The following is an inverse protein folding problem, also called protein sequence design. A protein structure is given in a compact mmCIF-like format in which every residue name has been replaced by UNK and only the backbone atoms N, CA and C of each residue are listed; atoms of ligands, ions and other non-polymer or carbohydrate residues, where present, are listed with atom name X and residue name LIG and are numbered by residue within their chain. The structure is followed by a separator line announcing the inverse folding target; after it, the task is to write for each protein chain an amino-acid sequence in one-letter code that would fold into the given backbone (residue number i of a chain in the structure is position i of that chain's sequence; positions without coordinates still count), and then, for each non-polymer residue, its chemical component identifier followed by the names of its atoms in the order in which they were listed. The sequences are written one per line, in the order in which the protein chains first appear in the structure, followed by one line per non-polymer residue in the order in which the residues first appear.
data_IF_627332232080
#
_entry.id   IF_627332232080
#
_cell.length_a   1.000
_cell.length_b   1.000
_cell.length_c   1.000
_cell.angle_alpha   90.00
_cell.angle_beta   90.00
_cell.angle_gamma   90.00
#
_symmetry.space_group_name_H-M   'P 1'
#
loop_
_entity.id
_entity.type
_entity.pdbx_description
1 polymer ?
#
# COMPACT_ATOMS: atom_id res chain seq x y z
N UNK A 1 -19.40 4.78 -35.16
CA UNK A 1 -19.22 3.84 -34.93
C UNK A 1 -18.24 4.68 -32.97
N UNK A 2 -18.88 4.26 -32.13
CA UNK A 2 -17.40 4.61 -30.50
C UNK A 2 -16.90 3.27 -30.32
N UNK A 3 -15.50 3.38 -30.13
CA UNK A 3 -15.02 2.29 -29.89
C UNK A 3 -15.45 1.77 -28.72
N UNK A 4 -15.91 0.56 -28.74
CA UNK A 4 -15.81 -0.11 -27.19
C UNK A 4 -15.01 0.19 -26.51
N UNK A 5 -15.34 0.41 -24.93
CA UNK A 5 -13.92 0.45 -24.40
C UNK A 5 -13.70 -1.29 -23.93
N UNK A 6 -12.29 -1.48 -24.05
CA UNK A 6 -11.23 -2.95 -24.21
C UNK A 6 -11.94 -3.11 -22.29
N UNK A 7 -12.82 -3.77 -22.12
CA UNK A 7 -13.46 -4.42 -20.83
C UNK A 7 -12.40 -5.64 -21.25
N UNK A 8 -11.65 -5.65 -19.95
CA UNK A 8 -10.75 -6.83 -19.31
C UNK A 8 -11.84 -7.58 -18.48
N UNK A 9 -11.94 -9.31 -19.35
CA UNK A 9 -12.55 -10.08 -18.55
C UNK A 9 -12.10 -9.83 -17.09
N UNK A 10 -13.39 -9.58 -15.96
CA UNK A 10 -13.90 -9.47 -14.77
C UNK A 10 -13.21 -10.43 -14.16
N UNK A 11 -11.70 -10.94 -13.28
CA UNK A 11 -11.40 -11.97 -12.85
C UNK A 11 -12.18 -12.16 -11.66
N UNK A 12 -13.01 -12.86 -11.98
CA UNK A 12 -14.00 -13.89 -11.18
C UNK A 12 -13.04 -14.36 -9.77
N UNK A 13 -13.18 -13.36 -8.82
CA UNK A 13 -12.90 -13.11 -7.49
C UNK A 13 -13.63 -14.24 -6.82
N UNK A 14 -13.04 -15.66 -5.83
CA UNK A 14 -13.53 -16.48 -5.23
C UNK A 14 -14.66 -15.93 -4.79
N UNK A 15 -16.07 -16.46 -5.37
CA UNK A 15 -17.24 -15.39 -4.60
C UNK A 15 -17.25 -15.93 -2.77
N UNK A 16 -17.94 -15.13 -2.09
CA UNK A 16 -18.13 -15.31 -0.56
C UNK A 16 -19.49 -16.38 -0.23
N UNK A 17 -18.16 -17.23 0.45
CA UNK A 17 -19.08 -18.71 0.93
C UNK A 17 -19.85 -18.56 1.82
N UNK A 18 -20.85 -19.65 1.72
CA UNK A 18 -21.78 -19.82 2.66
C UNK A 18 -21.48 -18.83 4.04
N UNK A 19 -21.51 -18.16 4.82
CA UNK A 19 -21.37 -17.70 6.19
C UNK A 19 -21.74 -19.06 7.19
N UNK A 20 -20.39 -18.89 8.42
CA UNK A 20 -20.69 -20.03 8.73
C UNK A 20 -19.81 -21.62 8.73
N UNK A 21 -19.40 -21.74 7.57
CA UNK A 21 -18.67 -22.61 6.48
C UNK A 21 -17.03 -22.55 6.93
N UNK A 22 -16.31 -24.00 6.65
CA UNK A 22 -15.01 -23.64 6.78
C UNK A 22 -14.44 -22.98 5.87
N UNK A 23 -14.89 -22.95 4.33
CA UNK A 23 -14.65 -21.94 3.29
C UNK A 23 -14.61 -20.67 3.67
N UNK A 24 -15.81 -20.23 4.78
CA UNK A 24 -16.51 -18.63 4.73
C UNK A 24 -15.02 -18.76 5.97
N UNK A 25 -14.57 -19.36 7.13
CA UNK A 25 -13.28 -19.34 8.00
C UNK A 25 -11.85 -18.72 7.12
N UNK A 26 -11.79 -19.56 5.89
CA UNK A 26 -10.73 -19.74 5.48
C UNK A 26 -10.64 -18.33 4.54
N UNK A 27 -12.12 -18.23 3.72
CA UNK A 27 -11.83 -16.56 2.49
C UNK A 27 -12.04 -15.81 3.56
N UNK A 28 -12.88 -15.78 4.69
CA UNK A 28 -12.63 -14.61 5.90
C UNK A 28 -11.18 -14.07 6.32
N UNK A 29 -10.43 -15.19 6.48
CA UNK A 29 -9.38 -15.17 6.93
C UNK A 29 -8.25 -14.90 5.82
N UNK A 30 -8.13 -14.72 4.36
CA UNK A 30 -7.75 -14.11 3.40
C UNK A 30 -8.20 -12.90 3.31
N UNK A 31 -9.34 -12.76 3.51
CA UNK A 31 -9.55 -11.10 3.20
C UNK A 31 -9.39 -10.41 4.74
N UNK A 32 -8.92 -10.65 5.43
CA UNK A 32 -8.95 -10.03 7.31
C UNK A 32 -7.55 -9.23 6.75
N UNK A 33 -8.03 -8.16 6.80
CA UNK A 33 -7.04 -7.04 6.53
C UNK A 33 -6.30 -6.51 7.47
N UNK A 34 -6.74 -6.70 9.14
CA UNK A 34 -6.08 -6.29 10.44
C UNK A 34 -4.67 -7.59 11.00
N UNK A 35 -4.79 -8.62 10.24
CA UNK A 35 -3.71 -9.60 10.35
C UNK A 35 -2.73 -9.29 9.58
N UNK A 36 -2.92 -8.15 8.34
CA UNK A 36 -1.65 -8.29 7.44
C UNK A 36 -0.94 -6.70 7.64
N UNK A 37 -0.22 -6.88 8.26
CA UNK A 37 0.61 -5.59 8.82
C UNK A 37 1.65 -4.75 8.09
N UNK A 38 2.09 -5.32 6.51
CA UNK A 38 1.59 -4.11 5.82
C UNK A 38 0.85 -3.36 5.27
N UNK A 39 -0.67 -3.84 5.50
CA UNK A 39 -1.20 -2.77 5.15
C UNK A 39 -1.42 -1.52 5.77
N UNK A 40 -0.80 -1.75 6.99
CA UNK A 40 -0.73 0.12 7.74
C UNK A 40 0.84 0.36 8.03
N UNK A 41 1.28 -0.39 6.50
CA UNK A 41 3.08 0.43 6.52
C UNK A 41 2.65 2.01 5.76
N UNK A 42 3.58 2.74 5.90
CA UNK A 42 3.18 4.41 5.05
C UNK A 42 3.63 4.13 3.92
N UNK A 43 3.15 5.02 2.84
CA UNK A 43 3.26 5.46 1.38
C UNK A 43 4.62 5.15 1.12
N UNK A 44 5.60 6.12 1.40
CA UNK A 44 6.76 5.77 0.99
C UNK A 44 7.62 4.46 0.97
N UNK A 45 7.33 3.93 1.92
CA UNK A 45 7.86 2.48 2.65
C UNK A 45 7.25 0.97 1.76
N UNK A 46 5.85 1.88 1.55
CA UNK A 46 5.26 0.46 0.93
C UNK A 46 5.68 0.57 -0.91
N UNK A 47 5.61 1.74 -1.72
CA UNK A 47 6.29 2.12 -3.11
C UNK A 47 7.87 1.45 -2.74
N UNK A 48 8.28 2.37 -1.74
CA UNK A 48 10.20 1.48 -1.63
C UNK A 48 10.12 -0.21 -1.31
N UNK A 49 9.84 -0.60 -0.36
CA UNK A 49 9.37 -2.08 -0.60
C UNK A 49 8.84 -2.58 -2.07
N UNK A 50 8.10 -2.05 -2.83
CA UNK A 50 7.70 -2.81 -4.13
C UNK A 50 8.80 -2.45 -4.66
N UNK A 51 9.39 -1.47 -5.50
CA UNK A 51 10.79 -0.97 -5.87
C UNK A 51 12.31 -1.97 -5.69
N UNK A 52 12.28 -1.63 -4.66
CA UNK A 52 13.55 -2.69 -4.10
C UNK A 52 13.28 -4.20 -4.36
N UNK A 53 12.22 -4.71 -4.10
CA UNK A 53 11.93 -6.07 -4.47
C UNK A 53 11.74 -6.24 -5.66
N UNK A 54 11.70 -5.46 -6.82
CA UNK A 54 11.39 -5.48 -8.02
C UNK A 54 12.90 -5.37 -8.52
N UNK A 55 13.52 -4.38 -7.99
CA UNK A 55 15.02 -4.70 -8.27
C UNK A 55 15.96 -5.55 -7.90
N UNK A 56 15.59 -6.09 -6.85
CA UNK A 56 16.50 -7.69 -6.64
C UNK A 56 16.12 -8.47 -6.90
N UNK A 57 14.57 -9.02 -7.66
CA UNK A 57 14.57 -10.20 -8.47
C UNK A 57 14.75 -9.09 -9.88
N UNK A 58 14.86 -8.01 -10.52
CA UNK A 58 15.27 -7.92 -11.87
C UNK A 58 17.22 -8.56 -12.09
N UNK A 59 17.16 -8.15 -10.65
CA UNK A 59 19.18 -8.01 -10.73
C UNK A 59 19.56 -9.63 -10.63
N UNK A 60 18.47 -10.69 -10.25
CA UNK A 60 18.44 -12.51 -10.84
C UNK A 60 18.49 -12.76 -11.74
N UNK A 61 17.51 -12.21 -13.00
CA UNK A 61 17.00 -13.02 -13.77
C UNK A 61 16.91 -11.93 -14.99
N UNK A 62 17.58 -11.10 -14.91
CA UNK A 62 18.35 -10.17 -16.29
C UNK A 62 20.17 -9.70 -16.36
N UNK A 63 20.44 -9.83 -17.31
CA UNK A 63 21.51 -9.78 -18.07
C UNK A 63 21.70 -8.04 -17.60
N UNK A 64 23.05 -7.10 -16.80
CA UNK A 64 23.29 -6.04 -16.45
C UNK A 64 23.05 -4.66 -17.25
N UNK A 65 22.98 -5.11 -18.59
CA UNK A 65 23.03 -4.09 -19.57
C UNK A 65 22.00 -3.29 -19.54
N UNK A 66 20.53 -3.86 -18.48
CA UNK A 66 19.03 -2.76 -18.91
C UNK A 66 19.30 -2.18 -17.23
N UNK A 67 19.19 -0.46 -16.63
CA UNK A 67 19.01 -0.17 -15.58
C UNK A 67 17.29 -0.07 -14.96
N UNK A 68 17.47 -0.91 -14.13
CA UNK A 68 16.33 -1.23 -13.48
C UNK A 68 15.90 0.43 -12.84
N UNK A 69 14.42 1.12 -13.13
CA UNK A 69 14.13 2.11 -12.64
C UNK A 69 12.30 1.90 -12.57
N UNK A 70 11.74 2.90 -12.32
CA UNK A 70 10.56 2.54 -11.68
C UNK A 70 9.44 2.51 -13.13
N UNK A 71 9.94 3.14 -14.32
CA UNK A 71 9.38 2.76 -15.43
C UNK A 71 9.36 1.03 -15.99
N UNK A 72 10.37 0.66 -15.42
CA UNK A 72 10.57 -0.55 -15.58
C UNK A 72 9.51 -1.50 -14.89
N UNK A 73 9.57 -1.01 -13.60
CA UNK A 73 8.21 -1.59 -12.26
C UNK A 73 6.84 -1.52 -13.63
N UNK A 74 6.76 -0.27 -13.57
CA UNK A 74 5.43 -0.10 -14.11
C UNK A 74 4.86 -0.79 -15.03
N UNK A 75 5.76 -1.33 -15.94
CA UNK A 75 5.42 -2.05 -17.59
C UNK A 75 5.38 -3.12 -16.71
N UNK A 76 6.22 -4.24 -16.10
CA UNK A 76 6.18 -4.86 -15.36
C UNK A 76 4.63 -5.31 -14.75
N UNK A 77 4.32 -4.32 -14.09
CA UNK A 77 2.98 -4.72 -13.48
C UNK A 77 2.21 -4.32 -14.36
N UNK A 78 2.04 -4.05 -15.24
CA UNK A 78 0.65 -3.73 -16.35
C UNK A 78 1.08 -4.51 -17.32
N UNK A 79 2.15 -5.44 -17.59
CA UNK A 79 2.00 -6.62 -18.54
C UNK A 79 1.35 -7.59 -17.71
N UNK A 80 2.07 -8.16 -16.54
CA UNK A 80 1.27 -9.12 -15.11
C UNK A 80 -0.08 -9.77 -15.44
N UNK A 81 -0.76 -8.66 -16.22
CA UNK A 81 -2.32 -8.92 -16.55
C UNK A 81 -2.44 -10.40 -17.55
N UNK A 82 -1.69 -10.33 -18.78
CA UNK A 82 -1.79 -11.21 -20.07
C UNK A 82 -0.90 -12.52 -20.08
N UNK A 83 0.02 -12.87 -19.81
CA UNK A 83 1.39 -13.86 -19.32
C UNK A 83 0.99 -14.56 -18.43
N UNK A 84 0.55 -16.26 -18.70
CA UNK A 84 0.33 -17.33 -17.34
C UNK A 84 1.82 -17.94 -18.21
N UNK A 85 2.45 -17.49 -17.11
CA UNK A 85 3.88 -18.39 -16.83
C UNK A 85 4.50 -18.11 -15.44
N UNK A 86 4.52 -19.67 -15.01
CA UNK A 86 5.08 -20.32 -14.06
C UNK A 86 6.86 -19.80 -13.96
N UNK A 87 7.37 -19.29 -13.97
CA UNK A 87 8.68 -18.76 -13.23
C UNK A 87 8.53 -18.29 -11.67
N UNK A 88 9.77 -18.38 -11.37
CA UNK A 88 10.13 -17.96 -10.07
C UNK A 88 10.26 -16.39 -9.95
N UNK A 89 10.72 -15.86 -10.33
CA UNK A 89 10.47 -14.41 -10.84
C UNK A 89 9.06 -14.03 -10.80
N UNK A 90 8.47 -14.18 -11.38
CA UNK A 90 7.00 -13.79 -11.66
C UNK A 90 6.19 -13.89 -10.95
N UNK A 91 6.42 -15.35 -9.94
CA UNK A 91 5.94 -15.29 -8.80
C UNK A 91 6.01 -15.00 -7.33
N UNK A 92 7.39 -14.19 -7.17
CA UNK A 92 7.68 -13.61 -6.13
C UNK A 92 7.81 -11.69 -6.20
N UNK A 93 7.39 -11.69 -7.64
CA UNK A 93 6.94 -10.03 -7.77
C UNK A 93 5.44 -10.26 -7.58
N UNK A 94 4.40 -11.43 -8.32
CA UNK A 94 3.17 -11.57 -8.11
C UNK A 94 2.93 -11.62 -6.38
N UNK A 95 3.67 -12.03 -5.67
CA UNK A 95 3.12 -11.84 -3.95
C UNK A 95 3.38 -10.42 -3.50
N UNK A 96 4.63 -9.68 -4.42
CA UNK A 96 4.60 -8.06 -3.59
C UNK A 96 3.52 -7.00 -4.58
N UNK A 97 3.45 -7.82 -5.81
CA UNK A 97 2.39 -6.57 -6.23
C UNK A 97 0.84 -6.87 -5.37
N UNK A 98 0.98 -8.19 -5.28
CA UNK A 98 -0.57 -8.53 -4.51
C UNK A 98 -0.96 -7.98 -2.74
N UNK A 99 0.52 -7.56 -2.38
CA UNK A 99 0.90 -7.15 -1.08
C UNK A 99 0.63 -5.73 -1.25
N UNK A 100 0.70 -4.82 -2.30
CA UNK A 100 0.58 -3.25 -2.89
C UNK A 100 -1.07 -2.95 -2.92
N UNK A 101 -1.54 -4.26 -3.86
CA UNK A 101 -3.16 -4.16 -3.98
C UNK A 101 -3.93 -3.80 -2.93
N UNK A 102 -3.57 -4.50 -1.73
CA UNK A 102 -3.69 -4.98 -0.59
C UNK A 102 -3.64 -3.73 -0.13
N UNK A 103 -2.68 -3.05 0.28
CA UNK A 103 -2.62 -2.03 1.23
C UNK A 103 -3.17 -0.50 0.17
N UNK A 104 -3.26 -0.32 -1.29
CA UNK A 104 -3.97 0.30 -1.83
C UNK A 104 -5.72 0.26 -1.26
N UNK A 105 -6.34 -1.04 -1.38
CA UNK A 105 -7.04 -1.41 -1.32
C UNK A 105 -8.14 -0.99 0.44
N UNK A 106 -7.02 -1.76 1.34
CA UNK A 106 -7.12 -0.88 3.12
C UNK A 106 -6.98 0.68 3.40
N UNK A 107 -5.85 1.61 2.43
CA UNK A 107 -5.81 3.14 2.58
C UNK A 107 -7.34 3.80 2.08
N UNK A 108 -8.06 2.89 1.14
CA UNK A 108 -8.99 3.58 0.45
C UNK A 108 -9.01 4.47 -0.80
N UNK A 109 -7.41 3.97 -1.54
CA UNK A 109 -6.66 4.91 -2.44
C UNK A 109 -7.64 4.60 -3.99
N UNK A 110 -8.48 3.23 -3.83
CA UNK A 110 -9.21 3.15 -5.05
C UNK A 110 -10.64 2.10 -4.24
N UNK A 111 -12.04 2.61 -5.14
CA UNK A 111 -13.26 1.90 -4.21
C UNK A 111 -12.99 0.57 -4.66
N UNK A 112 -12.54 -0.12 -5.75
CA UNK A 112 -12.05 -1.55 -5.93
C UNK A 112 -11.08 -1.91 -5.90
N UNK A 113 -10.62 -2.96 -5.84
CA UNK A 113 -9.07 -3.73 -6.52
C UNK A 113 -8.62 -3.54 -7.52
N UNK A 114 -7.70 -2.48 -7.45
CA UNK A 114 -6.98 -2.08 -8.82
C UNK A 114 -6.75 -2.90 -10.05
N UNK A 115 -7.00 -2.51 -11.07
CA UNK A 115 -6.27 -3.56 -11.98
C UNK A 115 -5.06 -3.57 -12.27
N UNK A 116 -4.02 -4.11 -12.91
CA UNK A 116 -3.05 -3.90 -13.13
C UNK A 116 -2.65 -2.56 -13.80
N UNK A 117 -3.21 -2.71 -14.66
CA UNK A 117 -3.23 -1.00 -15.53
C UNK A 117 -3.26 0.60 -14.52
N UNK A 118 -4.46 0.26 -13.09
CA UNK A 118 -4.85 1.21 -12.44
C UNK A 118 -3.84 1.30 -11.49
N UNK A 119 -2.90 0.17 -11.20
CA UNK A 119 -1.65 -0.05 -10.12
C UNK A 119 -0.37 0.37 -11.06
N UNK A 120 0.16 0.70 -12.07
CA UNK A 120 0.80 0.78 -13.37
C UNK A 120 1.12 2.47 -13.66
N UNK A 121 -0.42 2.79 -13.39
CA UNK A 121 -0.98 4.22 -13.35
C UNK A 121 -0.31 5.05 -12.16
N UNK A 122 -0.77 4.36 -10.93
CA UNK A 122 -0.55 5.19 -9.50
C UNK A 122 1.20 4.69 -9.36
N UNK A 123 1.68 3.70 -9.77
CA UNK A 123 3.53 4.04 -10.21
C UNK A 123 4.23 5.06 -10.33
N UNK A 124 3.45 5.23 -11.56
CA UNK A 124 3.89 6.42 -12.40
C UNK A 124 3.62 7.67 -11.91
N UNK A 125 2.76 8.23 -11.46
CA UNK A 125 2.08 9.27 -10.55
C UNK A 125 3.02 9.73 -9.17
N UNK A 126 3.03 8.10 -8.80
CA UNK A 126 3.87 8.21 -7.28
C UNK A 126 5.16 8.57 -8.18
N UNK A 127 5.87 8.55 -8.69
CA UNK A 127 7.59 8.80 -9.40
C UNK A 127 7.50 10.56 -9.64
N UNK A 128 6.33 10.81 -10.54
CA UNK A 128 5.99 12.16 -11.40
C UNK A 128 5.82 13.41 -9.88
N UNK A 129 5.40 13.06 -8.96
CA UNK A 129 4.92 13.44 -7.67
C UNK A 129 6.51 13.41 -7.07
N UNK A 130 7.17 12.66 -6.54
CA UNK A 130 8.34 12.33 -6.10
C UNK A 130 9.48 12.75 -6.47
N UNK A 131 9.44 13.05 -8.09
CA UNK A 131 10.91 13.95 -8.48
C UNK A 131 10.06 15.14 -8.67
N UNK A 132 9.07 15.67 -8.73
CA UNK A 132 8.94 17.51 -8.54
C UNK A 132 9.21 17.83 -7.10
N UNK A 133 9.10 16.38 -5.76
CA UNK A 133 9.22 17.40 -4.99
C UNK A 133 10.87 17.06 -4.10
N UNK A 134 11.70 17.01 -5.57
CA UNK A 134 13.40 17.61 -5.16
C UNK A 134 14.06 18.71 -6.04
N UNK A 135 12.41 18.90 -6.53
CA UNK A 135 13.49 20.52 -6.83
C UNK A 135 13.57 21.35 -5.63
N UNK A 136 14.99 21.34 -5.72
CA UNK A 136 15.57 22.17 -4.53
C UNK A 136 14.90 23.53 -4.24
N UNK A 137 14.16 24.03 -3.44
CA UNK A 137 13.66 25.42 -3.17
C UNK A 137 15.41 26.41 -3.83
N UNK A 138 14.91 27.01 -5.10
CA UNK A 138 16.11 27.86 -5.57
C UNK A 138 16.78 28.70 -4.52
N UNK A 139 17.64 28.58 -4.36
CA UNK A 139 18.80 29.24 -3.06
C UNK A 139 18.75 30.48 -3.77
N UNK A 140 17.94 31.62 -2.97
CA UNK A 140 17.90 32.54 -3.15
C UNK A 140 16.62 33.17 -3.10
N UNK A 141 15.46 32.72 -2.84
CA UNK A 141 14.15 33.05 -2.18
C UNK A 141 14.61 33.92 -0.97
N UNK A 142 14.88 35.31 -0.82
CA UNK A 142 14.81 36.02 -0.10
C UNK A 142 13.32 35.80 1.08
N UNK A 143 13.75 35.30 2.18
CA UNK A 143 12.74 34.64 3.31
C UNK A 143 11.94 35.98 3.35
N UNK A 144 10.44 36.74 3.11
CA UNK A 144 9.32 37.76 3.88
C UNK A 144 9.03 37.01 4.83
N UNK A 145 9.49 37.57 5.96
CA UNK A 145 9.12 37.34 7.11
C UNK A 145 7.71 37.50 7.41
N UNK A 146 6.90 36.15 7.56
CA UNK A 146 5.57 36.05 7.68
C UNK A 146 5.31 36.13 9.36
N UNK A 147 4.69 37.39 9.91
CA UNK A 147 3.99 37.10 10.85
C UNK A 147 3.32 36.03 11.69
N UNK A 148 4.27 35.58 12.90
CA UNK A 148 3.12 34.61 13.75
C UNK A 148 1.70 34.46 13.91
N UNK A 149 0.75 34.24 12.74
CA UNK A 149 -0.41 34.23 13.52
C UNK A 149 -1.36 32.69 14.12
N UNK A 150 -1.20 33.03 15.17
CA UNK A 150 -1.88 31.36 15.92
C UNK A 150 -2.24 30.00 14.94
N UNK A 151 -1.10 29.25 15.28
CA UNK A 151 -1.58 28.16 14.85
C UNK A 151 -3.36 27.40 15.22
N UNK A 152 -3.64 26.82 14.79
CA UNK A 152 -4.66 26.46 14.98
C UNK A 152 -4.43 24.97 15.02
N UNK A 153 -5.02 24.50 16.61
CA UNK A 153 -4.76 22.96 16.97
C UNK A 153 -5.54 21.68 15.82
N UNK A 154 -4.33 20.99 15.13
CA UNK A 154 -4.63 19.59 14.98
C UNK A 154 -6.05 18.82 15.92
N UNK A 155 -7.71 18.73 15.30
CA UNK A 155 -8.19 17.85 16.60
C UNK A 155 -7.50 16.78 16.99
N UNK A 156 -7.78 16.36 18.43
CA UNK A 156 -7.37 15.50 18.63
C UNK A 156 -7.96 14.20 18.15
N UNK A 157 -7.77 13.03 18.67
CA UNK A 157 -7.38 11.51 18.60
C UNK A 157 -8.61 10.96 18.31
N UNK A 158 -9.31 10.06 17.11
CA UNK A 158 -10.80 9.80 16.81
C UNK A 158 -11.31 9.23 18.54
N UNK A 159 -12.62 9.43 18.43
CA UNK A 159 -13.13 8.57 19.54
C UNK A 159 -12.81 6.75 19.20
N UNK A 160 -12.35 6.19 20.04
CA UNK A 160 -12.25 4.75 19.97
C UNK A 160 -14.01 4.39 19.49
N UNK A 161 -13.81 3.19 18.59
CA UNK A 161 -14.75 2.63 18.65
C UNK A 161 -15.14 1.48 19.55
N UNK A 162 -16.37 0.70 19.55
CA UNK A 162 -17.14 -0.16 20.51
C UNK A 162 -15.71 -1.25 20.86
N UNK A 163 -15.94 -1.90 18.87
CA UNK A 163 -14.90 -2.86 18.68
C UNK A 163 -13.67 -2.64 19.25
N UNK A 164 -12.93 -1.67 19.69
CA UNK A 164 -11.86 -1.50 19.65
C UNK A 164 -12.08 -1.78 21.80
N UNK A 165 -12.60 -0.97 22.45
CA UNK A 165 -12.78 -1.48 23.68
C UNK A 165 -13.09 -2.86 23.71
N UNK A 166 -14.11 -3.84 23.05
CA UNK A 166 -13.93 -4.82 23.04
C UNK A 166 -12.65 -6.14 22.95
N UNK A 167 -11.80 -5.16 22.24
CA UNK A 167 -10.54 -6.19 22.10
C UNK A 167 -9.59 -6.03 23.18
N UNK A 168 -9.60 -4.55 23.67
CA UNK A 168 -8.46 -4.28 24.68
C UNK A 168 -9.11 -4.81 25.90
N UNK A 169 -10.57 -5.17 26.22
CA UNK A 169 -11.17 -6.01 27.55
C UNK A 169 -10.96 -7.57 26.87
N UNK A 170 -10.91 -8.50 26.03
CA UNK A 170 -10.56 -9.80 25.24
C UNK A 170 -8.77 -9.71 25.51
N UNK A 171 -7.94 -9.18 25.02
CA UNK A 171 -6.80 -8.88 25.26
C UNK A 171 -6.10 -8.43 26.52
N UNK A 172 -6.61 -8.19 27.38
CA UNK A 172 -6.02 -8.40 29.01
C UNK A 172 -5.12 -7.31 28.88
N UNK A 173 -5.27 -6.10 28.04
CA UNK A 173 -3.98 -5.07 28.37
C UNK A 173 -4.22 -4.37 30.08
N UNK A 174 -3.37 -5.12 30.74
CA UNK A 174 -3.17 -4.26 32.48
C UNK A 174 -2.97 -2.98 32.15
N UNK A 175 -3.45 -1.70 32.28
CA UNK A 175 -3.02 -0.74 32.28
C UNK A 175 -2.12 -0.51 33.74
N UNK A 176 -0.97 -1.37 33.73
CA UNK A 176 0.30 -0.49 34.63
C UNK A 176 0.69 0.20 34.36
N UNK A 177 0.44 1.91 34.24
CA UNK A 177 1.71 2.57 34.26
C UNK A 177 1.64 3.16 35.82
N UNK A 178 2.15 2.34 36.62
CA UNK A 178 2.66 2.67 37.78
C UNK A 178 4.00 4.11 38.42
N UNK A 179 2.60 5.06 38.22
CA UNK A 179 3.04 6.37 38.41
C UNK A 179 3.24 6.96 40.17
N UNK A 180 3.75 5.75 40.64
CA UNK A 180 4.14 6.38 42.28
C UNK A 180 5.83 6.26 42.26
N UNK A 181 6.42 7.23 42.93
CA UNK A 181 7.13 7.84 43.86
C UNK A 181 8.46 8.16 43.17
N UNK A 182 8.58 9.23 43.08
CA UNK A 182 9.82 10.14 43.06
C UNK A 182 9.72 10.90 44.60
N UNK A 183 10.32 10.41 45.30
CA UNK A 183 10.95 11.23 46.43
C UNK A 183 12.15 11.05 47.34
N UNK A 184 13.11 11.92 46.81
CA UNK A 184 14.46 12.45 47.63
C UNK A 184 15.88 11.13 47.23
#
# INVERSE_FOLDING_TARGET
PIPEPDTEPEVDRDPEPKQGTKAHWAWYKRHRWDCKLWVKNSKDHTFSDLYNTGKDLWAKYQDESDEYDWVILAIEVEEWSTTRIEDEYQYYLREVVDRFKDWIEYNGYSPKAPSCKELADIIRAYKEDHDAKIIPTPSGCETMRLNKGKAREIPEERPKTDMEREWEAANGIIDEFDDEYFDE
#
